data_IF_215963627969
#
_entry.id   IF_215963627969
#
_cell.length_a   1.000
_cell.length_b   1.000
_cell.length_c   1.000
_cell.angle_alpha   90.00
_cell.angle_beta   90.00
_cell.angle_gamma   90.00
#
_symmetry.space_group_name_H-M   'P 1'
#
loop_
_entity.id
_entity.type
_entity.pdbx_description
1 polymer ?
#
# COMPACT_ATOMS: atom_id res chain seq x y z
N UNK A 1 -12.09 -10.37 21.54
CA UNK A 1 -11.42 -11.49 21.89
C UNK A 1 -10.42 -11.21 20.42
N UNK A 2 -9.17 -10.49 20.51
CA UNK A 2 -8.50 -10.20 19.58
C UNK A 2 -7.42 -11.19 19.13
N UNK A 3 -6.91 -12.24 18.26
CA UNK A 3 -6.63 -13.17 17.61
C UNK A 3 -4.82 -12.35 18.03
N UNK A 4 -4.45 -13.35 19.15
CA UNK A 4 -2.89 -12.75 20.33
C UNK A 4 -1.43 -13.21 19.21
N UNK A 5 -1.75 -12.82 17.86
CA UNK A 5 -0.24 -12.72 17.37
C UNK A 5 -0.43 -11.87 15.95
N UNK A 6 -0.65 -10.75 16.19
CA UNK A 6 -0.58 -9.51 15.41
C UNK A 6 0.94 -9.40 15.32
N UNK A 7 1.55 -9.80 14.53
CA UNK A 7 2.83 -9.48 14.37
C UNK A 7 3.57 -7.97 14.72
N UNK A 8 2.92 -7.44 14.32
CA UNK A 8 2.57 -5.50 14.50
C UNK A 8 2.79 -5.46 15.59
N UNK A 9 1.35 -5.92 16.51
CA UNK A 9 1.26 -5.68 17.77
C UNK A 9 2.80 -5.96 18.85
N UNK A 10 3.28 -7.24 18.75
CA UNK A 10 4.55 -7.65 19.27
C UNK A 10 5.83 -6.65 18.85
N UNK A 11 5.82 -6.45 18.19
CA UNK A 11 7.34 -5.13 17.09
C UNK A 11 7.06 -4.04 17.95
N UNK A 12 5.28 -3.87 17.92
CA UNK A 12 5.30 -2.29 18.56
C UNK A 12 5.24 -2.24 20.22
N UNK A 13 4.80 -3.32 21.10
CA UNK A 13 5.38 -3.38 22.31
C UNK A 13 6.23 -3.14 22.66
N UNK A 14 7.79 -4.36 22.39
CA UNK A 14 9.01 -4.19 22.33
C UNK A 14 9.71 -2.72 22.05
N UNK A 15 8.97 -1.98 20.69
CA UNK A 15 9.19 -0.46 20.76
C UNK A 15 8.80 0.37 21.88
N UNK A 16 7.97 0.46 22.56
CA UNK A 16 7.14 1.33 23.14
C UNK A 16 7.62 0.99 24.47
N UNK A 17 8.06 -0.06 25.23
CA UNK A 17 9.44 -0.72 26.03
C UNK A 17 10.41 -0.48 25.75
N UNK A 18 11.32 0.08 24.69
CA UNK A 18 12.72 0.60 24.36
C UNK A 18 12.70 2.20 24.64
N UNK A 19 11.67 2.39 24.17
CA UNK A 19 11.54 4.53 23.68
C UNK A 19 10.77 4.60 25.11
N UNK A 20 10.56 3.88 26.17
CA UNK A 20 9.97 4.39 27.56
C UNK A 20 8.80 5.05 27.17
N UNK A 21 8.33 4.82 26.04
CA UNK A 21 6.48 5.83 26.26
C UNK A 21 5.80 5.81 27.11
N UNK A 22 5.24 7.13 27.40
CA UNK A 22 4.26 7.48 28.21
C UNK A 22 2.79 6.05 27.63
N UNK A 23 2.27 5.66 28.74
CA UNK A 23 1.12 4.77 28.57
C UNK A 23 0.01 5.32 27.69
N UNK A 24 -0.07 6.52 27.77
CA UNK A 24 -1.34 7.61 26.96
C UNK A 24 -0.47 7.64 25.73
N UNK A 25 0.27 7.77 25.24
CA UNK A 25 1.22 8.08 24.19
C UNK A 25 1.20 6.82 23.16
N UNK A 26 1.69 5.90 23.81
CA UNK A 26 1.27 4.23 23.31
C UNK A 26 0.39 3.95 23.33
N UNK A 27 -1.33 4.59 23.61
CA UNK A 27 -2.43 4.27 23.61
C UNK A 27 -2.77 4.81 22.11
N UNK A 28 -2.57 6.17 21.84
CA UNK A 28 -3.12 7.30 21.05
C UNK A 28 -2.31 6.32 20.08
N UNK A 29 -0.86 5.79 19.74
CA UNK A 29 -0.54 4.81 18.64
C UNK A 29 -1.00 3.58 18.23
N UNK A 30 -1.63 3.26 18.96
CA UNK A 30 -2.62 1.38 18.74
C UNK A 30 -3.62 1.63 17.99
N UNK A 31 -4.75 2.97 17.89
CA UNK A 31 -6.11 3.03 17.68
C UNK A 31 -5.84 4.05 16.49
N UNK A 32 -6.08 3.27 15.44
CA UNK A 32 -6.24 4.19 14.04
C UNK A 32 -7.43 5.59 14.44
N UNK A 33 -7.38 6.62 13.96
CA UNK A 33 -7.87 7.60 13.13
C UNK A 33 -9.29 7.60 13.00
N UNK A 34 -9.28 6.69 12.19
CA UNK A 34 -10.56 6.71 11.18
C UNK A 34 -10.46 4.80 10.87
N UNK A 35 -11.64 4.53 10.73
CA UNK A 35 -12.16 3.27 10.20
C UNK A 35 -13.28 3.58 9.14
N UNK A 36 -13.01 3.28 7.95
CA UNK A 36 -14.50 2.91 6.97
C UNK A 36 -14.18 2.04 6.13
N UNK A 37 -15.97 1.47 6.34
CA UNK A 37 -16.20 0.10 5.49
C UNK A 37 -17.48 0.75 4.89
N UNK A 38 -17.33 0.25 3.37
CA UNK A 38 -18.40 0.31 2.37
C UNK A 38 -18.97 -0.20 1.67
N UNK A 39 -20.01 -0.36 1.15
CA UNK A 39 -20.84 -1.07 0.10
C UNK A 39 -20.36 -0.69 -1.40
N UNK A 40 -20.56 -1.50 -1.69
CA UNK A 40 -20.22 -1.41 -3.45
C UNK A 40 -20.69 -1.80 -4.56
N UNK A 41 -22.23 -1.48 -5.12
CA UNK A 41 -22.75 -2.14 -5.55
C UNK A 41 -22.03 -1.72 -6.88
N UNK A 42 -22.35 -2.44 -7.66
CA UNK A 42 -21.68 -2.68 -9.22
C UNK A 42 -22.89 -3.81 -10.48
N UNK A 43 -23.25 -3.39 -11.47
CA UNK A 43 -23.81 -3.99 -12.20
C UNK A 43 -22.69 -5.08 -13.09
N UNK A 44 -22.54 -6.18 -13.14
CA UNK A 44 -22.09 -7.65 -13.62
C UNK A 44 -22.24 -7.03 -14.99
N UNK A 45 -21.26 -7.32 -16.04
CA UNK A 45 -21.35 -8.06 -17.66
C UNK A 45 -22.74 -8.35 -18.55
N UNK A 46 -23.21 -9.16 -17.09
CA UNK A 46 -24.63 -10.20 -17.45
C UNK A 46 -25.62 -9.28 -17.20
N UNK A 47 -25.44 -8.21 -16.89
CA UNK A 47 -27.06 -7.30 -15.98
C UNK A 47 -27.30 -7.39 -15.10
N UNK A 48 -26.77 -8.66 -14.48
CA UNK A 48 -27.31 -8.45 -12.74
C UNK A 48 -26.52 -7.49 -12.07
N UNK A 49 -27.06 -7.05 -10.75
CA UNK A 49 -26.88 -6.34 -9.89
C UNK A 49 -25.69 -7.17 -8.66
N UNK A 50 -24.53 -7.20 -8.25
CA UNK A 50 -23.38 -7.08 -6.96
C UNK A 50 -23.50 -6.65 -6.40
N UNK A 51 -22.25 -6.97 -5.31
CA UNK A 51 -22.33 -5.96 -4.09
C UNK A 51 -21.08 -6.30 -3.26
N UNK A 52 -19.55 -5.69 -2.99
CA UNK A 52 -18.32 -6.49 -2.89
C UNK A 52 -18.38 -5.30 -0.97
N UNK A 53 -17.52 -5.53 -0.51
CA UNK A 53 -17.43 -4.87 0.88
C UNK A 53 -15.89 -4.22 -0.11
N UNK A 54 -15.96 -2.97 0.93
CA UNK A 54 -14.18 -2.24 0.67
C UNK A 54 -14.09 -1.32 2.08
N UNK A 55 -12.76 -1.49 2.43
CA UNK A 55 -12.17 -0.62 3.68
C UNK A 55 -11.18 0.30 3.44
N UNK A 56 -11.75 1.31 3.80
CA UNK A 56 -10.35 2.41 4.31
C UNK A 56 -9.73 2.77 5.44
N UNK A 57 -8.70 2.39 6.22
CA UNK A 57 -8.17 2.52 7.19
C UNK A 57 -7.22 3.64 7.03
N UNK A 58 -7.62 4.49 7.86
CA UNK A 58 -6.17 6.28 8.56
C UNK A 58 -5.87 5.99 9.91
N UNK A 59 -4.72 5.56 9.75
CA UNK A 59 -3.95 5.21 11.55
C UNK A 59 -3.54 6.20 11.57
N UNK A 60 -2.78 6.80 11.51
CA UNK A 60 -2.22 8.00 11.74
C UNK A 60 -1.89 9.37 10.79
N UNK A 61 -2.05 10.45 11.52
CA UNK A 61 -1.78 11.95 10.55
C UNK A 61 -1.07 12.85 11.00
N UNK A 62 -0.56 12.41 12.35
CA UNK A 62 0.40 13.31 13.09
C UNK A 62 1.55 14.31 12.47
N UNK A 63 2.16 13.17 11.23
CA UNK A 63 3.12 14.08 10.52
C UNK A 63 2.80 14.46 8.98
N UNK A 64 1.86 14.60 8.74
CA UNK A 64 1.13 15.02 7.14
C UNK A 64 -0.21 13.93 6.72
N UNK A 65 -0.53 14.05 5.55
CA UNK A 65 -1.76 13.20 5.16
C UNK A 65 -1.37 11.72 4.89
N UNK A 66 -2.98 10.96 5.34
CA UNK A 66 -2.30 9.90 5.21
C UNK A 66 -1.91 8.87 4.07
N UNK A 67 -0.76 8.06 3.91
CA UNK A 67 -0.71 7.45 2.48
C UNK A 67 -0.75 5.96 2.62
N UNK A 68 -1.56 5.59 1.70
CA UNK A 68 -0.98 4.44 1.16
C UNK A 68 -1.92 3.50 0.48
N UNK A 69 -1.61 2.03 0.00
CA UNK A 69 -2.15 2.01 -1.18
C UNK A 69 -3.56 1.08 -0.82
N UNK A 70 -3.98 0.49 -2.07
CA UNK A 70 -5.52 -0.21 -2.56
C UNK A 70 -5.02 -1.57 -2.58
N UNK A 71 -5.17 -2.67 -1.97
CA UNK A 71 -5.72 -3.60 -2.28
C UNK A 71 -6.40 -4.60 -3.03
N UNK A 72 -6.49 -5.57 -3.82
CA UNK A 72 -7.74 -6.35 -4.46
C UNK A 72 -7.46 -7.53 -4.04
N UNK A 73 -8.04 -8.63 -2.77
CA UNK A 73 -7.44 -9.48 -2.67
C UNK A 73 -9.15 -10.17 -1.60
N UNK A 74 -8.96 -11.62 -2.18
CA UNK A 74 -10.20 -12.37 -1.27
C UNK A 74 -10.04 -12.50 0.06
N UNK A 75 -8.95 -11.91 0.08
CA UNK A 75 -8.84 -12.09 1.86
C UNK A 75 -8.71 -10.73 2.68
N UNK A 76 -8.83 -9.94 2.03
CA UNK A 76 -9.14 -8.93 2.61
C UNK A 76 -10.38 -8.58 3.72
N UNK A 77 -9.77 -8.37 4.81
CA UNK A 77 -10.66 -7.63 6.04
C UNK A 77 -10.61 -6.94 6.79
N UNK A 78 -11.12 -6.20 7.63
CA UNK A 78 -10.81 -4.86 8.34
C UNK A 78 -9.28 -4.85 9.58
N UNK A 79 -9.19 -6.12 9.82
CA UNK A 79 -7.97 -6.44 10.91
C UNK A 79 -6.94 -6.36 9.70
N UNK A 80 -6.57 -7.04 8.94
CA UNK A 80 -5.82 -6.58 7.71
C UNK A 80 -5.23 -5.36 6.74
N UNK A 81 -6.66 -4.98 6.77
CA UNK A 81 -6.00 -3.28 6.34
C UNK A 81 -5.44 -2.65 7.36
N UNK A 82 -5.97 -2.64 8.77
CA UNK A 82 -5.63 -1.92 10.24
C UNK A 82 -3.92 -2.46 10.22
N UNK A 83 -3.54 -3.81 10.39
CA UNK A 83 -2.34 -4.11 10.53
C UNK A 83 -1.49 -2.84 9.38
N UNK A 84 -2.02 -3.40 7.99
CA UNK A 84 -1.05 -2.76 7.11
C UNK A 84 -1.43 -0.82 7.29
N UNK A 85 -1.80 -0.52 7.73
CA UNK A 85 -1.97 1.02 7.38
C UNK A 85 -1.36 1.45 8.39
N UNK A 86 -1.46 0.82 10.32
CA UNK A 86 -0.31 0.76 11.11
C UNK A 86 0.92 0.67 10.69
N UNK A 87 1.46 -0.64 9.47
CA UNK A 87 2.54 -0.46 9.10
C UNK A 87 3.24 0.46 8.21
N UNK A 88 2.39 1.43 7.47
CA UNK A 88 2.27 2.39 6.31
C UNK A 88 2.66 4.01 7.25
N UNK A 89 2.24 4.06 8.68
CA UNK A 89 2.73 4.99 9.68
C UNK A 89 3.96 4.69 10.35
N UNK A 90 4.53 3.47 10.58
CA UNK A 90 6.13 3.37 10.80
C UNK A 90 6.69 3.17 9.42
N UNK A 91 6.37 2.72 8.44
CA UNK A 91 7.03 3.24 7.43
C UNK A 91 7.66 4.63 6.73
N UNK A 92 6.11 5.32 6.74
CA UNK A 92 6.53 6.66 6.07
C UNK A 92 7.48 7.49 7.11
N UNK A 93 7.24 7.51 8.20
CA UNK A 93 8.31 7.89 9.91
C UNK A 93 9.51 7.44 9.55
N UNK A 94 9.29 6.17 9.54
CA UNK A 94 11.41 5.84 9.22
C UNK A 94 12.06 6.36 8.33
N UNK A 95 11.18 6.55 6.85
CA UNK A 95 12.18 7.39 5.57
C UNK A 95 12.02 8.78 5.60
N UNK A 96 11.31 9.21 6.81
CA UNK A 96 11.74 10.53 7.04
C UNK A 96 10.69 11.23 5.60
N UNK A 97 9.53 10.87 5.39
CA UNK A 97 9.02 11.48 4.61
C UNK A 97 7.63 12.06 5.21
N UNK A 98 6.89 13.34 5.20
CA UNK A 98 5.71 13.83 5.41
C UNK A 98 4.48 13.35 5.58
N UNK A 99 4.60 11.88 5.65
CA UNK A 99 3.06 11.90 6.19
C UNK A 99 2.60 10.82 6.75
N UNK A 100 1.31 10.60 7.15
CA UNK A 100 0.96 9.17 8.54
C UNK A 100 0.98 7.87 7.62
N UNK A 101 -0.44 7.17 8.23
CA UNK A 101 0.05 5.90 7.70
C UNK A 101 -1.55 5.16 7.09
N UNK A 102 -2.04 5.17 6.16
CA UNK A 102 -3.56 4.75 5.86
C UNK A 102 -3.13 3.48 4.68
N UNK A 103 -4.44 2.59 4.53
CA UNK A 103 -4.61 1.47 3.71
C UNK A 103 -6.00 1.61 3.51
N UNK A 104 -5.71 0.75 2.19
CA UNK A 104 -7.50 0.22 1.72
C UNK A 104 -7.23 -0.91 1.22
N UNK A 105 -8.52 -1.30 0.84
CA UNK A 105 -8.41 -3.16 0.03
C UNK A 105 -10.53 -3.24 -0.41
N UNK A 106 -10.22 -3.85 -1.33
CA UNK A 106 -11.86 -4.56 -1.43
C UNK A 106 -11.15 -5.82 -1.27
N UNK A 107 -12.29 -6.98 -0.72
CA UNK A 107 -12.26 -8.44 -0.68
C UNK A 107 -12.81 -8.91 -1.74
N UNK A 108 -12.07 -8.87 -2.90
CA UNK A 108 -12.20 -9.43 -4.30
C UNK A 108 -11.07 -10.22 -4.94
N UNK A 109 -11.36 -11.56 -5.51
CA UNK A 109 -10.62 -12.23 -6.51
C UNK A 109 -10.71 -11.22 -8.04
N UNK A 110 -9.57 -10.47 -8.68
CA UNK A 110 -9.69 -9.61 -9.91
C UNK A 110 -9.75 -10.58 -10.94
N UNK A 111 -9.51 -12.03 -10.85
CA UNK A 111 -9.59 -12.92 -11.71
C UNK A 111 -10.55 -13.49 -11.94
N UNK A 112 -11.77 -13.07 -11.23
CA UNK A 112 -13.00 -13.54 -11.17
C UNK A 112 -14.33 -12.43 -12.35
N UNK A 113 -13.53 -11.47 -12.42
CA UNK A 113 -14.12 -9.94 -13.00
C UNK A 113 -13.64 -9.63 -14.10
N UNK A 114 -14.15 -9.01 -15.48
CA UNK A 114 -14.08 -8.30 -16.74
C UNK A 114 -13.22 -6.87 -16.10
N UNK A 115 -12.58 -6.77 -17.18
CA UNK A 115 -11.53 -5.24 -16.57
C UNK A 115 -13.07 -4.06 -16.91
N UNK A 116 -14.18 -4.46 -17.54
CA UNK A 116 -14.76 -2.95 -17.49
C UNK A 116 -15.68 -3.56 -16.50
N UNK A 117 -15.43 -5.00 -15.44
CA UNK A 117 -16.44 -4.97 -13.84
C UNK A 117 -15.53 -4.45 -12.97
N UNK A 118 -14.11 -5.16 -12.94
CA UNK A 118 -12.76 -4.03 -12.33
C UNK A 118 -12.98 -2.68 -12.05
N UNK A 119 -13.40 -1.86 -13.26
CA UNK A 119 -13.43 -0.43 -14.08
C UNK A 119 -14.54 -0.18 -12.63
N UNK A 120 -15.68 -0.50 -12.98
CA UNK A 120 -16.92 -0.11 -12.50
C UNK A 120 -16.80 -0.32 -10.93
N UNK A 121 -15.94 -1.50 -10.23
CA UNK A 121 -15.65 -1.41 -8.65
C UNK A 121 -14.94 -0.69 -8.25
N UNK A 122 -14.29 -0.30 -9.00
CA UNK A 122 -13.12 0.53 -8.74
C UNK A 122 -13.67 1.77 -8.24
N UNK A 123 -14.01 2.75 -9.63
CA UNK A 123 -14.96 3.51 -9.61
C UNK A 123 -15.89 4.01 -8.44
N UNK A 124 -16.13 2.80 -8.47
CA UNK A 124 -17.44 2.94 -7.44
C UNK A 124 -16.72 2.93 -5.58
N UNK A 125 -15.98 1.89 -5.44
CA UNK A 125 -15.29 2.26 -4.33
C UNK A 125 -14.62 3.38 -3.91
N UNK A 126 -14.13 4.30 -5.08
CA UNK A 126 -13.26 5.82 -4.97
C UNK A 126 -14.39 6.77 -4.89
N UNK A 127 -15.47 6.99 -5.36
CA UNK A 127 -16.94 7.67 -4.97
C UNK A 127 -17.23 7.28 -3.22
N UNK A 128 -17.09 6.26 -3.03
CA UNK A 128 -17.38 5.61 -1.63
C UNK A 128 -16.79 6.04 -0.47
N UNK A 129 -15.29 6.54 -0.99
CA UNK A 129 -14.33 6.80 -0.27
C UNK A 129 -14.29 8.08 0.27
N UNK A 130 -14.41 8.76 -1.44
CA UNK A 130 -14.55 9.90 -1.54
C UNK A 130 -14.56 11.37 -0.08
N UNK A 131 -15.40 11.32 0.98
CA UNK A 131 -15.45 12.06 1.98
C UNK A 131 -14.53 12.01 2.86
N UNK A 132 -13.52 10.74 2.60
CA UNK A 132 -12.44 11.22 3.69
C UNK A 132 -10.90 10.67 3.01
N UNK A 133 -10.72 10.87 1.58
CA UNK A 133 -9.57 11.25 0.57
C UNK A 133 -9.69 12.49 0.34
N UNK A 134 -8.56 12.82 -0.34
CA UNK A 134 -7.92 14.16 -0.41
C UNK A 134 -6.26 14.28 -0.66
N UNK A 135 -5.64 15.15 -1.49
CA UNK A 135 -4.70 15.65 -1.66
C UNK A 135 -3.47 16.18 -0.58
N UNK A 136 -4.35 16.82 0.44
CA UNK A 136 -3.83 17.12 1.65
C UNK A 136 -4.46 16.64 2.94
N UNK A 137 -5.14 15.22 2.47
CA UNK A 137 -5.90 14.39 3.53
C UNK A 137 -5.49 13.30 3.23
N UNK A 138 -5.99 12.16 2.72
CA UNK A 138 -5.23 11.30 2.11
C UNK A 138 -5.39 10.13 1.18
N UNK A 139 -4.07 9.97 0.42
CA UNK A 139 -3.92 9.56 -0.47
C UNK A 139 -3.49 8.28 -1.08
N UNK A 140 -4.31 7.70 -1.73
CA UNK A 140 -4.14 6.05 -2.68
C UNK A 140 -3.06 5.67 -3.33
N UNK A 141 -2.83 4.37 -3.48
CA UNK A 141 -1.88 3.57 -4.04
C UNK A 141 -1.87 2.82 -4.66
N UNK A 142 -1.09 1.89 -5.83
CA UNK A 142 -1.22 0.25 -5.84
C UNK A 142 -1.01 0.02 -4.92
N UNK A 143 -1.29 -1.57 -4.87
CA UNK A 143 -1.17 -2.61 -3.51
C UNK A 143 -1.30 -4.00 -4.88
N UNK A 144 -1.39 -5.04 -3.88
CA UNK A 144 -1.51 -6.78 -4.40
C UNK A 144 -2.99 -6.00 -5.65
N UNK A 145 -2.68 -6.42 -6.43
CA UNK A 145 -3.32 -6.62 -7.63
C UNK A 145 -3.88 -5.42 -8.21
N UNK A 146 -3.59 -4.18 -7.93
CA UNK A 146 -3.72 -2.98 -8.17
C UNK A 146 -2.45 -2.69 -9.02
N UNK A 147 -3.01 -1.74 -9.92
CA UNK A 147 -1.71 -1.10 -10.81
C UNK A 147 -2.01 0.37 -11.26
N UNK A 148 -1.23 0.84 -12.21
CA UNK A 148 -1.12 2.19 -12.28
C UNK A 148 -2.50 2.21 -13.28
N UNK A 149 -3.42 1.08 -14.23
CA UNK A 149 -5.00 1.69 -14.62
C UNK A 149 -5.49 1.58 -13.10
N UNK A 150 -5.82 1.08 -12.45
CA UNK A 150 -6.24 1.57 -10.90
C UNK A 150 -6.71 2.68 -10.81
N UNK A 151 -4.95 3.21 -11.04
CA UNK A 151 -4.85 4.69 -10.18
C UNK A 151 -5.65 5.86 -11.32
N UNK A 152 -5.20 5.43 -12.58
CA UNK A 152 -5.79 5.97 -13.80
C UNK A 152 -7.44 6.13 -13.45
N UNK A 153 -8.30 5.34 -13.31
CA UNK A 153 -9.80 5.36 -12.93
C UNK A 153 -9.87 5.77 -11.81
N UNK A 154 -9.48 5.09 -10.12
CA UNK A 154 -9.36 6.64 -9.23
C UNK A 154 -9.15 8.09 -9.36
N UNK A 155 -8.12 8.58 -10.37
CA UNK A 155 -7.57 10.18 -10.82
C UNK A 155 -8.87 10.70 -11.63
N UNK A 156 -9.09 9.89 -12.56
CA UNK A 156 -10.47 9.92 -13.43
C UNK A 156 -11.67 10.23 -12.22
N UNK A 157 -12.02 9.39 -11.83
CA UNK A 157 -13.62 9.12 -10.78
C UNK A 157 -13.74 10.65 -10.19
N UNK A 158 -12.16 10.84 -9.56
CA UNK A 158 -12.01 12.13 -8.11
C UNK A 158 -12.02 13.04 -9.23
N UNK A 159 -11.58 13.53 -10.34
CA UNK A 159 -11.41 14.78 -10.93
C UNK A 159 -13.06 14.63 -11.46
N UNK A 160 -13.86 13.71 -11.67
CA UNK A 160 -15.49 14.54 -11.85
C UNK A 160 -15.70 14.95 -11.22
N UNK A 161 -15.31 15.39 -9.73
CA UNK A 161 -16.15 15.83 -8.89
C UNK A 161 -15.72 17.13 -8.29
N UNK A 162 -13.73 16.71 -8.22
CA UNK A 162 -13.34 18.14 -7.39
C UNK A 162 -12.23 18.96 -8.93
N UNK A 163 -12.51 18.58 -10.03
CA UNK A 163 -11.30 18.89 -11.10
C UNK A 163 -10.48 18.28 -11.27
N UNK A 164 -9.55 18.64 -11.87
CA UNK A 164 -8.68 18.13 -12.63
C UNK A 164 -7.34 17.78 -11.47
N UNK A 165 -6.94 16.75 -10.99
CA UNK A 165 -6.05 16.32 -9.79
C UNK A 165 -5.63 15.28 -9.22
N UNK A 166 -4.22 15.69 -9.93
CA UNK A 166 -3.69 14.34 -9.93
C UNK A 166 -2.95 13.91 -8.93
N UNK A 167 -3.16 14.81 -7.76
CA UNK A 167 -2.57 14.36 -6.91
C UNK A 167 -3.22 13.36 -6.06
N UNK A 168 -4.18 13.01 -6.08
CA UNK A 168 -5.20 12.24 -5.13
C UNK A 168 -4.66 10.57 -5.08
N UNK A 169 -3.86 10.72 -6.03
CA UNK A 169 -3.13 9.62 -6.23
C UNK A 169 -1.94 8.98 -6.72
N UNK A 170 -0.90 8.43 -5.74
CA UNK A 170 0.19 8.15 -6.66
C UNK A 170 0.46 6.83 -7.67
N UNK A 171 1.16 6.77 -8.49
CA UNK A 171 1.21 5.50 -9.53
C UNK A 171 0.68 4.82 -10.49
N UNK A 172 0.24 6.61 -11.38
CA UNK A 172 -0.68 6.90 -12.17
C UNK A 172 0.88 6.49 -13.33
N UNK A 173 -0.28 6.17 -14.63
CA UNK A 173 0.86 6.26 -15.92
C UNK A 173 1.35 7.47 -15.90
N UNK A 174 3.00 7.61 -16.40
CA UNK A 174 3.58 8.79 -16.86
C UNK A 174 2.76 9.72 -17.76
N UNK A 175 1.97 9.40 -18.78
CA UNK A 175 0.97 10.28 -19.33
C UNK A 175 -0.47 11.18 -18.49
N UNK A 176 -0.38 10.72 -17.27
CA UNK A 176 -1.47 10.95 -16.22
C UNK A 176 -0.49 11.62 -14.79
N UNK A 177 0.50 12.07 -15.16
CA UNK A 177 1.23 12.55 -14.04
C UNK A 177 1.85 11.58 -12.76
N UNK A 178 2.36 10.61 -13.83
CA UNK A 178 3.13 9.77 -13.09
C UNK A 178 4.41 9.86 -12.65
N UNK A 179 5.40 9.52 -11.81
CA UNK A 179 6.76 9.66 -11.47
C UNK A 179 7.65 8.58 -12.67
N UNK A 180 8.67 9.14 -13.49
CA UNK A 180 9.69 7.96 -13.60
C UNK A 180 10.13 7.43 -12.70
N UNK A 181 10.62 5.89 -12.62
CA UNK A 181 11.00 5.06 -11.95
C UNK A 181 10.17 4.43 -10.81
N UNK A 182 9.18 4.75 -10.48
CA UNK A 182 8.56 4.18 -9.61
C UNK A 182 8.48 2.70 -10.03
N UNK A 183 8.15 2.42 -11.39
CA UNK A 183 7.70 1.02 -11.27
C UNK A 183 9.32 0.05 -10.65
N UNK A 184 10.41 0.78 -10.48
CA UNK A 184 11.66 -0.04 -10.28
C UNK A 184 11.91 0.40 -8.81
N UNK A 185 11.11 1.60 -8.34
CA UNK A 185 11.59 1.63 -6.81
C UNK A 185 11.69 1.06 -5.98
N UNK A 186 10.46 0.15 -5.39
CA UNK A 186 10.56 -0.43 -4.50
C UNK A 186 11.50 -1.68 -4.57
N UNK A 187 11.90 -2.46 -5.89
CA UNK A 187 12.77 -3.29 -5.96
C UNK A 187 14.39 -2.79 -6.07
N UNK A 188 14.32 -1.61 -6.46
CA UNK A 188 15.81 -0.97 -6.24
C UNK A 188 15.77 -0.51 -4.69
N UNK A 189 14.90 -0.07 -4.10
CA UNK A 189 14.81 -0.10 -2.86
C UNK A 189 15.54 -1.51 -2.02
N UNK A 190 14.96 -2.64 -1.94
CA UNK A 190 15.32 -3.80 -1.79
C UNK A 190 17.03 -4.18 -1.97
N UNK A 191 17.19 -4.06 -3.09
CA UNK A 191 18.75 -3.94 -3.50
C UNK A 191 19.87 -3.20 -3.50
N UNK A 192 19.18 -1.72 -2.84
CA UNK A 192 19.97 -0.81 -1.69
C UNK A 192 20.52 -1.56 -0.62
N UNK A 193 19.25 -1.54 0.37
CA UNK A 193 19.00 -1.81 1.55
C UNK A 193 20.22 -3.03 1.68
N UNK A 194 19.91 -4.24 0.72
CA UNK A 194 20.82 -5.45 0.90
C UNK A 194 22.03 -4.91 0.35
N UNK A 195 22.68 -3.86 -0.36
CA UNK A 195 23.98 -3.49 -0.61
C UNK A 195 24.66 -2.76 0.98
N UNK A 196 23.86 -2.09 1.50
CA UNK A 196 24.38 -0.85 2.65
C UNK A 196 24.63 -2.11 3.84
N UNK A 197 23.68 -3.09 3.96
CA UNK A 197 23.50 -4.43 5.07
C UNK A 197 24.60 -5.53 4.73
N UNK A 198 25.06 -5.71 3.66
CA UNK A 198 25.99 -6.43 3.20
C UNK A 198 27.57 -5.86 3.31
N UNK A 199 27.91 -4.63 2.99
CA UNK A 199 28.86 -3.68 3.45
C UNK A 199 29.03 -3.55 5.45
N UNK A 200 27.98 -3.08 5.99
CA UNK A 200 27.93 -3.12 7.26
C UNK A 200 28.59 -4.68 8.03
N UNK A 201 27.89 -6.00 7.07
CA UNK A 201 28.42 -7.08 7.79
C UNK A 201 29.64 -7.72 7.11
N UNK A 202 30.41 -6.99 6.11
CA UNK A 202 31.67 -7.44 5.83
C UNK A 202 31.25 -8.63 4.62
N UNK A 203 30.40 -8.07 3.66
CA UNK A 203 29.97 -9.35 2.85
C UNK A 203 30.12 -9.14 1.98
N UNK A 204 30.74 -9.42 0.59
CA UNK A 204 31.46 -9.23 -0.90
C UNK A 204 29.82 -9.55 -1.38
N UNK A 205 29.36 -8.60 -2.21
CA UNK A 205 28.15 -8.60 -3.22
C UNK A 205 28.97 -9.54 -4.09
N UNK A 206 29.85 -9.55 -4.79
CA UNK A 206 30.54 -10.06 -6.15
C UNK A 206 30.66 -11.59 -6.05
N UNK A 207 29.98 -11.94 -6.58
CA UNK A 207 29.43 -13.65 -6.54
C UNK A 207 28.29 -14.04 -5.80
N UNK A 208 28.44 -13.36 -4.48
CA UNK A 208 27.42 -13.97 -3.62
C UNK A 208 25.92 -14.25 -4.18
N UNK A 209 25.95 -15.40 -3.73
CA UNK A 209 24.36 -16.26 -3.88
C UNK A 209 23.21 -15.21 -3.09
N UNK A 210 21.92 -15.07 -4.17
CA UNK A 210 20.82 -14.49 -3.68
C UNK A 210 19.78 -15.36 -4.24
N UNK A 211 18.84 -15.93 -3.58
CA UNK A 211 17.52 -16.49 -3.80
C UNK A 211 16.16 -15.28 -3.27
N UNK A 212 15.54 -15.51 -4.51
CA UNK A 212 14.32 -14.66 -4.30
C UNK A 212 12.87 -15.44 -4.40
N UNK A 213 12.54 -15.30 -3.26
CA UNK A 213 10.99 -15.74 -3.37
C UNK A 213 10.04 -14.35 -3.84
N UNK A 214 9.82 -15.29 -5.21
CA UNK A 214 8.04 -14.65 -6.11
C UNK A 214 9.05 -13.45 -6.99
N UNK A 215 8.20 -13.78 -8.22
CA UNK A 215 9.04 -13.00 -9.14
C UNK A 215 8.26 -11.56 -9.72
N UNK A 216 7.45 -10.88 -8.92
CA UNK A 216 6.53 -9.82 -9.83
C UNK A 216 7.04 -9.00 -10.12
N UNK A 217 6.51 -7.66 -10.08
CA UNK A 217 7.59 -6.29 -10.12
C UNK A 217 8.26 -6.32 -9.23
N UNK A 218 8.27 -6.36 -7.87
CA UNK A 218 9.21 -5.89 -6.53
C UNK A 218 10.28 -6.79 -6.76
N UNK A 219 10.38 -8.53 -6.98
CA UNK A 219 11.10 -9.50 -7.60
C UNK A 219 11.96 -9.43 -8.90
N UNK A 220 11.48 -9.26 -9.55
CA UNK A 220 12.04 -8.93 -10.53
C UNK A 220 13.29 -7.48 -11.02
N UNK A 221 12.73 -6.67 -10.42
CA UNK A 221 13.40 -5.60 -10.37
C UNK A 221 14.70 -5.78 -9.10
N UNK A 222 14.27 -6.43 -8.01
CA UNK A 222 15.46 -6.47 -7.02
C UNK A 222 16.43 -7.44 -7.76
N UNK A 223 15.93 -8.66 -8.15
CA UNK A 223 17.14 -9.58 -9.32
C UNK A 223 17.90 -8.74 -10.03
N UNK A 224 17.52 -7.83 -10.99
CA UNK A 224 18.06 -6.99 -11.59
C UNK A 224 19.05 -6.28 -11.21
N UNK A 225 18.77 -5.62 -10.09
CA UNK A 225 19.81 -4.96 -9.52
C UNK A 225 20.32 -5.29 -9.00
N UNK A 226 20.38 -6.43 -7.97
CA UNK A 226 21.30 -7.36 -7.28
C UNK A 226 22.62 -7.46 -8.45
N UNK A 227 21.94 -8.56 -8.99
CA UNK A 227 23.10 -8.91 -10.73
C UNK A 227 23.93 -7.76 -10.94
N UNK A 228 23.00 -6.50 -11.10
CA UNK A 228 23.90 -5.38 -11.59
C UNK A 228 25.00 -4.90 -10.94
N UNK A 229 25.16 -5.40 -9.60
CA UNK A 229 25.87 -5.40 -8.06
C UNK A 229 26.85 -6.57 -8.09
N UNK A 230 26.80 -7.50 -8.84
CA UNK A 230 27.52 -8.70 -9.41
C UNK A 230 27.34 -9.78 -8.30
N UNK A 231 26.21 -10.11 -8.30
CA UNK A 231 25.77 -11.10 -7.19
C UNK A 231 25.15 -11.93 -8.06
N UNK A 232 24.97 -13.71 -7.90
CA UNK A 232 24.58 -14.93 -8.45
C UNK A 232 22.89 -15.21 -8.44
N UNK A 233 22.20 -14.20 -8.73
CA UNK A 233 20.77 -15.23 -8.68
C UNK A 233 20.58 -16.61 -8.78
N UNK A 234 20.24 -17.49 -7.56
CA UNK A 234 20.45 -18.88 -8.25
C UNK A 234 18.72 -19.30 -8.09
N UNK A 235 17.93 -18.89 -6.92
CA UNK A 235 16.95 -19.09 -7.03
C UNK A 235 15.65 -18.47 -6.59
#
# INVERSE_FOLDING_TARGET
MSSSTDPTSAAYKAAVENLGLKPNIAKALEIPDRELQVEIPFKKDNGEIDSVIGFRVQHNNTRGPFKGGIRYHHHVDIEEVRSLATLMTWKTSLVDIPYGGGKGGIGINPSDYSQTELERISRRFFRAIDPIIGVNIDIPAPDVNTNSQVMSWFMDEYSQLHGYTPGIVTGKPIELGGSEGREAATGRGTAIITRETAEKWGIELKNAKVVIQGFGNVGSYTAKFLDEYGCKIIG
#
